data_IF_781273539025
#
_entry.id   IF_781273539025
#
_cell.length_a   1.000
_cell.length_b   1.000
_cell.length_c   1.000
_cell.angle_alpha   90.00
_cell.angle_beta   90.00
_cell.angle_gamma   90.00
#
_symmetry.space_group_name_H-M   'P 1'
#
loop_
_entity.id
_entity.type
_entity.pdbx_description
1 polymer ?
#
# COMPACT_ATOMS: atom_id res chain seq x y z
N UNK A 1 14.38 19.16 -31.55
CA UNK A 1 13.20 19.80 -30.47
C UNK A 1 14.54 18.92 -29.07
N UNK A 2 15.07 20.45 -27.82
CA UNK A 2 15.14 21.20 -27.74
C UNK A 2 14.26 21.26 -25.99
N UNK A 3 14.00 20.45 -25.74
CA UNK A 3 13.48 20.83 -24.46
C UNK A 3 14.59 20.29 -23.09
N UNK A 4 15.64 19.89 -23.33
CA UNK A 4 16.88 19.77 -22.27
C UNK A 4 16.65 21.11 -21.19
N UNK A 5 16.61 21.96 -21.59
CA UNK A 5 17.45 23.13 -20.82
C UNK A 5 16.37 24.20 -20.11
N UNK A 6 15.32 23.56 -19.08
CA UNK A 6 14.82 24.25 -17.69
C UNK A 6 15.44 23.89 -17.30
N UNK A 7 16.27 23.69 -16.39
CA UNK A 7 16.17 23.35 -14.94
C UNK A 7 15.27 23.18 -13.80
N UNK A 8 15.00 21.69 -14.08
CA UNK A 8 14.61 20.82 -13.05
C UNK A 8 15.38 20.46 -11.82
N UNK A 9 15.54 21.64 -10.96
CA UNK A 9 16.00 21.89 -9.79
C UNK A 9 15.31 19.90 -8.98
N UNK A 10 16.17 19.31 -8.57
CA UNK A 10 15.67 18.47 -7.78
C UNK A 10 15.52 18.95 -6.30
N UNK A 11 14.23 19.40 -6.17
CA UNK A 11 13.69 19.72 -4.82
C UNK A 11 13.74 18.36 -3.83
N UNK A 12 14.43 18.37 -3.09
CA UNK A 12 14.35 17.17 -1.59
C UNK A 12 13.57 15.59 -2.00
N UNK A 13 14.16 15.04 -2.59
CA UNK A 13 13.87 13.34 -2.54
C UNK A 13 14.25 13.23 -0.65
N UNK A 14 12.47 13.02 0.01
CA UNK A 14 12.94 13.31 1.97
C UNK A 14 12.63 14.55 2.31
N UNK A 15 12.06 15.42 1.94
CA UNK A 15 11.38 16.78 2.32
C UNK A 15 10.57 15.90 3.57
N UNK A 16 10.24 17.01 4.58
CA UNK A 16 9.15 16.41 5.87
C UNK A 16 7.87 16.13 5.28
N UNK A 17 7.31 14.78 4.86
CA UNK A 17 6.53 14.06 3.85
C UNK A 17 5.22 14.25 4.88
N UNK A 18 4.39 15.58 4.56
CA UNK A 18 3.13 15.77 5.33
C UNK A 18 2.38 14.15 5.28
N UNK A 19 2.39 13.74 4.69
CA UNK A 19 1.51 13.09 4.06
C UNK A 19 2.45 11.65 3.17
N UNK A 20 2.06 10.11 3.62
CA UNK A 20 2.89 9.11 2.73
C UNK A 20 1.20 8.35 2.26
N UNK A 21 1.90 8.17 0.88
CA UNK A 21 0.88 7.60 -0.01
C UNK A 21 1.17 5.90 -0.15
N UNK A 22 0.41 4.62 0.39
CA UNK A 22 0.74 3.34 -0.39
C UNK A 22 -0.39 2.92 -1.06
N UNK A 23 -0.01 2.14 -2.26
CA UNK A 23 -0.62 1.41 -3.08
C UNK A 23 -0.58 -0.34 -2.21
N UNK A 24 -2.07 -0.64 -1.61
CA UNK A 24 -2.63 -1.53 -1.45
C UNK A 24 -2.35 -2.39 -1.90
N UNK A 25 -3.48 -2.62 -3.06
CA UNK A 25 -4.01 -3.35 -3.74
C UNK A 25 -4.94 -2.74 -5.36
N UNK A 26 -4.66 -3.60 -6.08
CA UNK A 26 -5.44 -3.15 -7.49
C UNK A 26 -5.95 -4.14 -7.98
N UNK A 27 -7.52 -4.23 -7.60
CA UNK A 27 -8.33 -5.41 -8.21
C UNK A 27 -7.19 -6.42 -7.93
N UNK A 28 -7.10 -7.58 -9.49
CA UNK A 28 -6.28 -8.84 -9.34
C UNK A 28 -5.05 -8.95 -9.39
N UNK A 29 -4.50 -7.15 -9.88
CA UNK A 29 -2.90 -7.13 -10.42
C UNK A 29 -2.06 -7.98 -8.95
N UNK A 30 -1.30 -8.83 -9.86
CA UNK A 30 0.00 -8.80 -9.15
C UNK A 30 1.36 -8.32 -9.46
N UNK A 31 2.18 -7.87 -9.12
CA UNK A 31 3.53 -7.34 -9.70
C UNK A 31 4.45 -7.72 -8.66
N UNK A 32 5.53 -8.18 -9.00
CA UNK A 32 6.87 -8.27 -8.47
C UNK A 32 7.87 -7.58 -8.47
N UNK A 33 7.50 -6.17 -9.65
CA UNK A 33 8.33 -5.11 -10.00
C UNK A 33 8.91 -4.34 -8.56
N UNK A 34 10.66 -4.22 -8.48
CA UNK A 34 10.90 -3.92 -7.34
C UNK A 34 10.31 -2.64 -7.22
N UNK A 35 9.99 -1.64 -8.23
CA UNK A 35 9.43 -0.34 -7.58
C UNK A 35 7.95 -0.56 -7.31
N UNK A 36 7.24 -1.47 -7.89
CA UNK A 36 5.68 -1.40 -7.75
C UNK A 36 5.77 -3.10 -7.05
N UNK A 37 5.81 -3.19 -5.57
CA UNK A 37 4.91 -4.89 -5.15
C UNK A 37 3.83 -4.80 -4.82
N UNK A 38 2.84 -5.41 -5.47
CA UNK A 38 1.55 -5.73 -5.41
C UNK A 38 1.31 -6.94 -5.50
N UNK A 39 -0.03 -7.42 -4.44
CA UNK A 39 -0.44 -6.67 -3.40
C UNK A 39 0.85 -6.31 -2.20
N UNK A 40 0.56 -5.20 -1.76
CA UNK A 40 1.59 -4.46 -0.48
C UNK A 40 2.38 -5.60 0.47
N UNK A 41 3.50 -5.61 0.03
CA UNK A 41 4.18 -7.14 1.17
C UNK A 41 3.70 -6.99 2.00
N UNK A 42 3.84 -5.96 3.25
CA UNK A 42 3.20 -5.97 4.15
C UNK A 42 1.90 -6.03 4.57
N UNK A 43 1.03 -5.43 3.78
CA UNK A 43 -0.65 -4.87 4.71
C UNK A 43 -1.08 -5.92 5.15
N UNK A 44 -1.03 -7.22 5.47
CA UNK A 44 -1.49 -8.27 6.02
C UNK A 44 -1.21 -8.23 7.79
N UNK A 45 0.03 -7.39 7.82
CA UNK A 45 0.87 -7.04 8.98
C UNK A 45 0.35 -6.01 9.73
N UNK A 46 -0.49 -5.25 9.23
CA UNK A 46 -0.98 -3.92 9.32
C UNK A 46 -2.32 -3.37 9.61
N UNK A 47 -2.58 -3.47 11.05
CA UNK A 47 -4.11 -3.53 11.88
C UNK A 47 -4.52 -2.25 11.10
N UNK A 48 -3.74 -0.87 11.15
CA UNK A 48 -4.26 0.64 10.25
C UNK A 48 -4.55 0.60 8.82
N UNK A 49 -4.18 -0.53 8.17
CA UNK A 49 -4.51 -0.91 7.18
C UNK A 49 -5.53 -1.70 7.24
N UNK A 50 -5.74 -2.74 7.31
CA UNK A 50 -6.67 -3.81 7.79
C UNK A 50 -7.86 -3.17 8.05
N UNK A 51 -8.25 -2.45 9.37
CA UNK A 51 -9.64 -2.34 10.38
C UNK A 51 -9.73 -0.85 9.48
N UNK A 52 -9.51 0.08 8.99
CA UNK A 52 -9.78 0.96 7.68
C UNK A 52 -10.23 0.68 6.61
N UNK A 53 -9.89 -0.69 6.05
CA UNK A 53 -10.66 -1.31 4.70
C UNK A 53 -11.81 -2.04 5.24
N UNK A 54 -11.46 -2.96 6.56
CA UNK A 54 -12.91 -3.11 6.48
C UNK A 54 -14.04 -2.34 7.41
N UNK A 55 -13.76 -1.11 7.03
CA UNK A 55 -15.04 0.06 7.87
C UNK A 55 -15.75 0.48 6.43
N UNK A 56 -15.15 0.43 5.03
CA UNK A 56 -14.87 1.01 3.81
C UNK A 56 -16.06 -0.70 3.26
N UNK A 57 -15.52 -1.62 3.26
CA UNK A 57 -15.38 -2.72 2.73
C UNK A 57 -15.74 -4.27 3.60
N UNK A 58 -16.87 -4.58 4.06
CA UNK A 58 -16.69 -5.38 5.20
C UNK A 58 -16.52 -7.06 4.63
N UNK A 59 -16.49 -7.05 3.24
CA UNK A 59 -16.35 -8.65 2.88
C UNK A 59 -14.70 -8.58 1.71
N UNK A 60 -14.06 -7.39 2.01
CA UNK A 60 -12.29 -7.31 1.23
C UNK A 60 -11.90 -8.45 1.56
N UNK A 61 -10.87 -8.95 0.36
CA UNK A 61 -10.09 -10.16 0.48
C UNK A 61 -8.80 -9.33 -0.15
N UNK A 62 -8.04 -9.38 0.44
CA UNK A 62 -6.45 -8.99 0.13
C UNK A 62 -6.04 -10.82 -0.97
N UNK A 63 -5.75 -9.96 -2.49
CA UNK A 63 -5.24 -10.92 -3.30
C UNK A 63 -3.95 -11.57 -2.78
N UNK A 64 -4.47 -13.00 -2.47
CA UNK A 64 -3.08 -14.10 -2.18
C UNK A 64 -2.99 -14.29 -0.84
N UNK A 65 -3.80 -13.81 -0.22
CA UNK A 65 -3.62 -13.44 1.77
C UNK A 65 -4.67 -13.86 2.55
N UNK A 66 -6.19 -13.97 1.55
CA UNK A 66 -7.07 -14.08 2.53
C UNK A 66 -8.01 -12.88 2.68
N UNK A 67 -9.40 -13.21 3.40
CA UNK A 67 -9.98 -12.30 3.62
C UNK A 67 -9.71 -11.05 4.88
N UNK A 68 -9.84 -9.93 4.80
CA UNK A 68 -9.31 -9.16 5.64
C UNK A 68 -9.71 -9.04 6.74
N UNK A 69 -10.96 -9.33 7.29
CA UNK A 69 -11.13 -9.58 8.68
C UNK A 69 -10.75 -10.88 9.00
N UNK A 70 -10.63 -12.39 8.74
CA UNK A 70 -9.72 -13.05 9.11
C UNK A 70 -8.23 -12.94 9.66
N UNK A 71 -7.67 -11.93 8.77
CA UNK A 71 -6.13 -11.28 9.06
C UNK A 71 -6.01 -10.05 10.45
N UNK A 72 -7.23 -9.65 10.16
CA UNK A 72 -6.84 -8.43 11.39
C UNK A 72 -7.15 -9.35 12.59
N UNK A 73 -8.22 -10.31 12.45
CA UNK A 73 -8.56 -11.55 13.96
C UNK A 73 -6.94 -11.91 14.26
N UNK A 74 -6.74 -12.30 13.09
CA UNK A 74 -5.11 -13.29 13.58
C UNK A 74 -3.84 -12.52 14.03
N UNK A 75 -3.61 -10.97 13.97
CA UNK A 75 -3.50 -9.90 14.69
C UNK A 75 -3.41 -9.44 16.04
N UNK A 76 -4.70 -9.73 15.78
CA UNK A 76 -5.83 -9.21 17.34
C UNK A 76 -5.27 -10.43 18.66
N UNK A 77 -5.47 -11.69 18.11
CA UNK A 77 -5.32 -12.79 18.89
C UNK A 77 -3.99 -12.90 19.40
N UNK A 78 -3.21 -12.35 18.64
CA UNK A 78 -1.68 -12.53 18.83
C UNK A 78 -0.74 -11.20 20.04
N UNK A 79 -1.81 -10.32 20.36
CA UNK A 79 -1.19 -9.45 21.13
C UNK A 79 -1.55 -9.13 22.70
#
# INVERSE_FOLDING_TARGET
AIEEEHGRIRAERWGDRTLDLDLIAYDDLRSDDEHLLLPHPRAAERTFVLAPWLDVDPDAVLPGRGRVADLLAALEDGS
#
